data_IF_383851773557
#
_entry.id   IF_383851773557
#
_cell.length_a   1.000
_cell.length_b   1.000
_cell.length_c   1.000
_cell.angle_alpha   90.00
_cell.angle_beta   90.00
_cell.angle_gamma   90.00
#
_symmetry.space_group_name_H-M   'P 1'
#
loop_
_entity.id
_entity.type
_entity.pdbx_description
1 polymer ?
#
# COMPACT_ATOMS: atom_id res chain seq x y z
N UNK A 1 -14.74 10.29 -1.42
CA UNK A 1 -14.11 9.51 -2.53
C UNK A 1 -14.20 8.10 -2.14
N UNK A 2 -14.78 7.04 -2.99
CA UNK A 2 -14.63 5.73 -2.63
C UNK A 2 -13.59 4.99 -2.66
N UNK A 3 -13.68 3.92 -1.88
CA UNK A 3 -12.89 2.79 -1.21
C UNK A 3 -12.27 2.61 -2.82
N UNK A 4 -12.90 2.24 -3.70
CA UNK A 4 -12.20 1.45 -4.88
C UNK A 4 -10.82 2.33 -5.79
N UNK A 5 -11.45 3.76 -5.73
CA UNK A 5 -11.18 5.13 -6.50
C UNK A 5 -9.55 5.20 -5.34
N UNK A 6 -9.67 5.00 -4.74
CA UNK A 6 -8.59 4.97 -3.29
C UNK A 6 -7.70 3.83 -3.79
N UNK A 7 -7.93 2.56 -3.77
CA UNK A 7 -7.17 1.68 -4.47
C UNK A 7 -6.91 1.94 -5.48
N UNK A 8 -7.79 2.19 -6.98
CA UNK A 8 -7.28 2.33 -8.03
C UNK A 8 -5.93 3.68 -7.56
N UNK A 9 -5.75 4.62 -7.19
CA UNK A 9 -4.89 5.71 -6.96
C UNK A 9 -3.44 5.17 -6.38
N UNK A 10 -3.95 4.77 -5.77
CA UNK A 10 -2.66 3.56 -4.54
C UNK A 10 -2.52 2.37 -5.59
N UNK A 11 -2.94 2.08 -6.53
CA UNK A 11 -2.04 0.77 -7.27
C UNK A 11 -1.65 1.78 -8.62
N UNK A 12 -2.41 2.35 -9.01
CA UNK A 12 -1.51 2.94 -10.09
C UNK A 12 -0.19 3.78 -9.69
N UNK A 13 -0.14 4.80 -8.58
CA UNK A 13 1.07 5.50 -8.14
C UNK A 13 2.13 4.16 -7.75
N UNK A 14 1.73 2.83 -7.20
CA UNK A 14 2.61 1.72 -7.42
C UNK A 14 2.95 1.41 -8.43
N UNK A 15 2.11 1.25 -9.06
CA UNK A 15 2.78 0.62 -10.86
C UNK A 15 3.72 1.59 -11.47
N UNK A 16 3.55 3.22 -11.54
CA UNK A 16 4.41 4.09 -11.72
C UNK A 16 5.57 4.06 -11.03
N UNK A 17 6.35 3.51 -9.96
CA UNK A 17 7.38 3.37 -9.32
C UNK A 17 7.96 2.00 -9.55
N UNK A 18 7.58 1.07 -10.87
CA UNK A 18 7.94 -0.22 -10.85
C UNK A 18 7.82 -1.38 -9.76
N UNK A 19 6.92 -0.82 -8.67
CA UNK A 19 6.70 -1.32 -7.50
C UNK A 19 5.70 -2.67 -7.61
N UNK A 20 6.44 -4.14 -6.93
CA UNK A 20 5.53 -4.68 -7.11
C UNK A 20 4.64 -5.13 -5.78
N UNK A 21 3.65 -5.32 -6.26
CA UNK A 21 2.69 -5.68 -5.24
C UNK A 21 1.78 -6.85 -5.31
N UNK A 22 0.77 -7.33 -3.93
CA UNK A 22 0.14 -8.42 -4.11
C UNK A 22 -1.38 -7.29 -3.42
N UNK A 23 -3.09 -7.57 -4.21
CA UNK A 23 -3.71 -7.40 -4.08
C UNK A 23 -4.09 -6.96 -2.59
N UNK A 24 -4.37 -5.46 -2.29
CA UNK A 24 -4.17 -4.75 -0.60
C UNK A 24 -4.91 -5.76 0.32
N UNK A 25 -3.73 -6.08 1.48
CA UNK A 25 -4.21 -6.04 2.56
C UNK A 25 -4.39 -4.97 3.34
N UNK A 26 -6.07 -4.88 3.80
CA UNK A 26 -6.03 -3.85 4.54
C UNK A 26 -6.17 -2.46 4.62
N UNK A 27 -7.18 -1.66 4.65
CA UNK A 27 -7.55 -0.40 4.90
C UNK A 27 -7.53 0.47 6.02
N UNK A 28 -6.57 1.04 6.44
CA UNK A 28 -6.41 2.21 7.71
C UNK A 28 -7.33 3.33 7.01
N UNK A 29 -8.00 3.56 8.21
CA UNK A 29 -8.57 5.42 8.18
C UNK A 29 -7.53 5.56 9.32
N UNK A 30 -6.47 7.02 8.61
CA UNK A 30 -5.83 7.35 9.96
C UNK A 30 -6.81 8.82 10.32
N UNK A 31 -7.23 9.56 9.16
CA UNK A 31 -8.28 10.64 9.34
C UNK A 31 -8.87 10.79 8.38
N UNK A 32 -10.41 11.19 8.72
CA UNK A 32 -11.41 11.75 7.78
C UNK A 32 -11.00 12.14 6.34
N UNK A 33 -9.95 12.61 6.40
CA UNK A 33 -9.48 13.12 4.89
C UNK A 33 -8.28 12.14 4.53
N UNK A 34 -7.86 11.22 5.18
CA UNK A 34 -6.67 10.42 5.07
C UNK A 34 -7.04 8.93 4.85
N UNK A 35 -7.12 8.26 4.07
CA UNK A 35 -6.59 6.65 4.27
C UNK A 35 -5.39 6.13 3.82
N UNK A 36 -5.26 4.68 4.66
CA UNK A 36 -3.87 4.54 4.24
C UNK A 36 -4.44 3.24 3.85
N UNK A 37 -3.41 2.52 2.63
CA UNK A 37 -3.88 1.09 2.06
C UNK A 37 -2.73 0.31 2.02
N UNK A 38 -2.41 -0.40 2.68
CA UNK A 38 -1.26 -1.57 2.81
C UNK A 38 -1.51 -2.50 1.79
N UNK A 39 0.05 -2.56 1.27
CA UNK A 39 -0.18 -3.99 -0.15
C UNK A 39 0.66 -4.62 0.78
N UNK A 40 0.45 -6.02 0.07
CA UNK A 40 1.52 -7.00 0.96
C UNK A 40 2.85 -7.04 -0.33
N UNK A 41 3.94 -7.28 0.16
CA UNK A 41 5.12 -7.12 -1.02
C UNK A 41 4.98 -8.94 -1.42
N UNK A 42 5.26 -9.35 -2.68
CA UNK A 42 5.13 -10.63 -3.11
C UNK A 42 6.64 -11.20 -2.65
N UNK A 43 7.17 -11.48 -1.28
CA UNK A 43 8.57 -11.86 -0.75
C UNK A 43 8.56 -13.43 -1.15
N UNK A 44 9.68 -13.23 -1.92
CA UNK A 44 10.31 -14.63 -2.27
C UNK A 44 10.29 -15.54 -1.10
N UNK A 45 9.03 -16.73 -1.26
CA UNK A 45 9.05 -18.12 -0.50
C UNK A 45 10.08 -18.64 -0.38
N UNK A 46 11.42 -18.32 0.18
CA UNK A 46 12.77 -19.06 0.39
C UNK A 46 12.32 -20.13 1.74
N UNK A 47 12.05 -21.01 1.60
CA UNK A 47 11.54 -21.80 2.75
C UNK A 47 12.85 -22.34 4.20
N UNK A 48 14.11 -21.58 3.45
CA UNK A 48 15.09 -21.36 4.70
C UNK A 48 15.30 -20.25 5.89
N UNK A 49 14.28 -19.23 5.58
CA UNK A 49 14.39 -17.83 6.32
C UNK A 49 13.47 -17.99 7.19
N UNK A 50 13.53 -18.85 8.82
CA UNK A 50 13.01 -18.46 10.08
C UNK A 50 12.82 -17.01 9.87
N UNK A 51 11.14 -16.49 10.16
CA UNK A 51 10.63 -15.06 10.62
C UNK A 51 11.44 -14.20 10.17
N UNK A 52 11.35 -13.33 8.97
CA UNK A 52 11.19 -11.92 9.05
C UNK A 52 9.92 -11.54 8.19
N UNK A 53 9.29 -10.29 8.65
CA UNK A 53 7.70 -9.89 8.36
C UNK A 53 7.86 -9.16 7.75
N UNK A 54 6.23 -9.48 6.56
CA UNK A 54 5.98 -8.75 5.46
C UNK A 54 7.09 -7.56 5.01
N UNK A 55 7.20 -7.31 3.89
CA UNK A 55 7.46 -6.29 3.19
C UNK A 55 6.25 -5.19 2.80
N UNK A 56 5.34 -4.77 3.36
CA UNK A 56 4.13 -4.13 3.16
C UNK A 56 4.43 -2.57 2.93
N UNK A 57 3.94 -2.52 1.61
CA UNK A 57 3.95 -1.85 1.25
C UNK A 57 2.27 -0.33 1.59
N UNK A 58 3.19 0.35 2.29
CA UNK A 58 1.90 1.34 3.13
C UNK A 58 1.42 2.64 2.23
N UNK A 59 0.59 2.69 1.77
CA UNK A 59 0.39 3.58 0.87
C UNK A 59 -0.96 4.61 1.38
N UNK A 60 -0.31 6.65 1.67
CA UNK A 60 -1.24 6.87 2.31
C UNK A 60 -2.30 8.09 1.05
N UNK A 61 -3.54 8.26 1.28
CA UNK A 61 -4.12 8.59 -0.37
C UNK A 61 -4.88 10.09 0.89
N UNK A 62 -4.61 10.75 0.08
CA UNK A 62 -5.36 11.86 0.69
C UNK A 62 -6.94 12.46 -0.04
N UNK A 63 -7.95 12.46 0.08
CA UNK A 63 -9.32 12.22 0.01
C UNK A 63 -9.46 13.45 -0.86
N UNK A 64 -9.23 14.31 -0.24
CA UNK A 64 -9.44 15.66 -0.65
C UNK A 64 -8.12 16.14 -1.69
N UNK A 65 -6.72 16.22 -1.28
CA UNK A 65 -6.27 16.53 -2.46
C UNK A 65 -5.86 15.41 -3.86
N UNK A 66 -5.96 14.77 -3.38
CA UNK A 66 -5.90 13.15 -4.17
C UNK A 66 -4.46 12.99 -4.30
N UNK A 67 -3.49 13.71 -3.44
CA UNK A 67 -2.54 12.91 -3.27
C UNK A 67 -1.85 11.78 -2.80
N UNK A 68 -0.62 10.66 -3.46
CA UNK A 68 -0.76 9.58 -2.71
C UNK A 68 0.86 9.37 -2.43
N UNK A 69 0.85 9.32 -1.60
CA UNK A 69 2.49 9.62 -0.06
C UNK A 69 2.91 8.08 -0.66
N UNK A 70 4.15 7.60 -0.33
CA UNK A 70 4.66 5.75 -0.08
C UNK A 70 5.05 6.15 1.01
N UNK A 71 4.42 4.92 2.09
CA UNK A 71 5.32 5.26 3.64
C UNK A 71 5.81 3.73 3.74
N UNK A 72 7.58 3.96 3.06
CA UNK A 72 8.28 3.07 3.58
C UNK A 72 8.51 2.51 5.37
N UNK A 73 8.57 1.93 6.03
CA UNK A 73 8.56 1.24 7.22
C UNK A 73 10.17 1.07 7.34
N UNK A 74 11.04 1.64 7.47
CA UNK A 74 12.60 1.02 8.09
C UNK A 74 12.77 0.18 8.59
#
# INVERSE_FOLDING_TARGET
MNKERILTLAKKFLQSRDLEFLEPGEFGCLDGHKQEVIFLHPLTLDPKVALVIPEDVRVWVNKKTKEVTLIFQM
#
